data_IF_544041716877
#
_entry.id   IF_544041716877
#
_cell.length_a   1.000
_cell.length_b   1.000
_cell.length_c   1.000
_cell.angle_alpha   90.00
_cell.angle_beta   90.00
_cell.angle_gamma   90.00
#
_symmetry.space_group_name_H-M   'P 1'
#
loop_
_entity.id
_entity.type
_entity.pdbx_description
1 polymer ?
#
# COMPACT_ATOMS: atom_id res chain seq x y z
N UNK A 1 3.49 -2.24 -17.29
CA UNK A 1 2.12 -2.13 -17.63
C UNK A 1 1.27 -3.68 -17.48
N UNK A 2 0.62 -3.42 -17.23
CA UNK A 2 -0.41 -4.91 -16.74
C UNK A 2 -1.24 -4.95 -17.67
N UNK A 3 -1.04 -5.88 -18.51
CA UNK A 3 -2.61 -5.89 -19.91
C UNK A 3 -2.88 -7.40 -19.62
N UNK A 4 -4.44 -7.83 -20.13
CA UNK A 4 -5.10 -8.99 -20.35
C UNK A 4 -3.98 -9.87 -21.40
N UNK A 5 -3.79 -10.88 -20.79
CA UNK A 5 -3.16 -11.83 -21.24
C UNK A 5 -3.81 -12.21 -23.04
N UNK A 6 -3.27 -12.42 -24.05
CA UNK A 6 -3.58 -12.84 -25.07
C UNK A 6 -4.26 -14.29 -24.92
N UNK A 7 -5.89 -14.48 -25.03
CA UNK A 7 -6.67 -15.33 -25.64
C UNK A 7 -6.00 -16.84 -25.36
N UNK A 8 -5.44 -17.60 -24.57
CA UNK A 8 -4.78 -19.00 -24.83
C UNK A 8 -3.66 -19.17 -23.93
N UNK A 9 -3.42 -18.88 -23.52
CA UNK A 9 -2.33 -18.70 -22.23
C UNK A 9 -3.13 -17.89 -20.69
N UNK A 10 -3.91 -18.94 -20.06
CA UNK A 10 -4.38 -18.70 -18.76
C UNK A 10 -5.38 -17.35 -18.74
N UNK A 11 -6.23 -17.49 -18.11
CA UNK A 11 -7.27 -15.87 -18.21
C UNK A 11 -6.55 -15.41 -17.22
N UNK A 12 -5.41 -14.68 -17.93
CA UNK A 12 -4.81 -13.92 -16.61
C UNK A 12 -4.57 -12.03 -17.17
N UNK A 13 -3.91 -11.50 -16.26
CA UNK A 13 -3.10 -10.50 -16.90
C UNK A 13 -1.29 -11.00 -16.56
N UNK A 14 -0.92 -10.38 -17.42
CA UNK A 14 0.62 -10.15 -17.64
C UNK A 14 0.89 -8.92 -17.69
N UNK A 15 2.04 -9.10 -17.08
CA UNK A 15 3.06 -7.34 -16.45
C UNK A 15 4.20 -7.56 -17.84
N UNK A 16 3.95 -6.56 -18.64
CA UNK A 16 4.87 -6.10 -19.97
C UNK A 16 5.89 -5.05 -19.72
N UNK A 17 6.70 -4.65 -20.07
CA UNK A 17 8.00 -3.99 -20.13
C UNK A 17 7.53 -2.70 -20.81
N UNK A 18 7.35 -1.60 -20.48
CA UNK A 18 7.24 -0.08 -21.21
C UNK A 18 7.85 0.10 -22.36
N UNK A 19 7.92 0.49 -23.41
CA UNK A 19 8.83 0.96 -24.10
C UNK A 19 9.44 2.43 -23.64
N UNK A 20 10.66 2.03 -23.56
CA UNK A 20 11.51 3.90 -23.10
C UNK A 20 10.78 4.76 -23.60
N UNK A 21 10.34 4.89 -24.48
CA UNK A 21 9.50 6.46 -25.38
C UNK A 21 8.55 6.66 -24.59
N UNK A 22 7.42 5.62 -24.55
CA UNK A 22 6.28 5.72 -23.59
C UNK A 22 6.65 5.88 -22.09
N UNK A 23 7.33 5.44 -21.60
CA UNK A 23 7.80 5.67 -20.25
C UNK A 23 7.86 7.71 -19.24
N UNK A 24 8.09 8.31 -20.56
CA UNK A 24 8.22 9.13 -20.51
C UNK A 24 7.10 10.13 -21.05
N UNK A 25 5.91 9.92 -21.40
CA UNK A 25 4.73 10.38 -22.24
C UNK A 25 3.51 10.23 -20.98
N UNK A 26 3.20 11.41 -20.97
CA UNK A 26 2.20 11.76 -19.85
C UNK A 26 0.88 10.35 -20.98
N UNK A 27 0.10 10.28 -19.06
CA UNK A 27 -0.69 8.94 -19.43
C UNK A 27 -1.99 9.41 -19.92
N UNK A 28 -2.31 10.47 -19.69
CA UNK A 28 -3.75 11.56 -20.05
C UNK A 28 -3.28 12.53 -21.16
N UNK A 29 -4.02 13.51 -21.32
CA UNK A 29 -3.78 14.64 -22.44
C UNK A 29 -3.96 15.70 -20.55
N UNK A 30 -3.90 17.00 -21.19
CA UNK A 30 -4.40 18.40 -20.26
C UNK A 30 -5.73 18.80 -20.52
N UNK A 31 -6.70 18.03 -21.37
CA UNK A 31 -7.44 18.39 -21.33
C UNK A 31 -8.52 17.71 -20.32
N UNK A 32 -7.91 15.82 -20.81
CA UNK A 32 -8.26 14.88 -19.80
C UNK A 32 -8.22 15.05 -18.46
N UNK A 33 -7.16 16.12 -18.26
CA UNK A 33 -6.48 16.58 -16.88
C UNK A 33 -7.71 17.46 -16.11
N UNK A 34 -8.00 18.40 -17.17
CA UNK A 34 -9.12 19.42 -16.58
C UNK A 34 -10.65 18.64 -16.48
N UNK A 35 -10.46 17.43 -17.23
CA UNK A 35 -12.09 16.76 -17.10
C UNK A 35 -12.24 16.29 -15.90
N UNK A 36 -10.90 15.03 -15.57
CA UNK A 36 -10.66 14.48 -14.30
C UNK A 36 -10.75 15.63 -12.92
N UNK A 37 -10.38 16.84 -12.79
CA UNK A 37 -10.44 18.29 -11.99
C UNK A 37 -11.94 18.63 -11.77
N UNK A 38 -12.86 18.68 -13.04
CA UNK A 38 -14.00 19.00 -13.04
C UNK A 38 -14.96 18.07 -12.33
N UNK A 39 -14.63 16.98 -12.42
CA UNK A 39 -15.45 15.83 -11.99
C UNK A 39 -15.21 15.54 -10.30
N UNK A 40 -13.44 16.19 -9.69
CA UNK A 40 -13.53 15.78 -8.48
C UNK A 40 -13.88 16.62 -7.62
N UNK A 41 -13.87 18.16 -8.25
CA UNK A 41 -14.83 19.42 -7.63
C UNK A 41 -15.74 18.98 -7.43
N UNK A 42 -17.22 18.04 -8.68
CA UNK A 42 -18.15 17.88 -8.56
C UNK A 42 -18.21 17.35 -7.23
N UNK A 43 -17.98 15.84 -7.66
CA UNK A 43 -17.60 14.84 -6.19
C UNK A 43 -16.78 15.45 -4.97
N UNK A 44 -16.31 16.04 -4.74
CA UNK A 44 -16.04 16.98 -3.53
C UNK A 44 -16.91 17.93 -2.52
N UNK A 45 -17.62 18.56 -3.92
CA UNK A 45 -19.11 19.13 -3.39
C UNK A 45 -20.47 18.73 -3.03
N UNK A 46 -20.28 17.16 -3.68
CA UNK A 46 -21.36 16.50 -3.12
C UNK A 46 -21.21 16.10 -1.85
N UNK A 47 -19.97 15.53 -1.55
CA UNK A 47 -19.48 14.81 -0.36
C UNK A 47 -19.03 15.54 1.33
N UNK A 48 -19.34 16.96 0.74
CA UNK A 48 -18.94 17.95 1.75
C UNK A 48 -17.41 18.28 2.44
N UNK A 49 -16.84 17.19 1.63
CA UNK A 49 -14.65 17.06 2.00
C UNK A 49 -14.11 16.25 0.87
N UNK A 50 -12.72 16.45 0.90
CA UNK A 50 -12.24 15.71 -0.06
C UNK A 50 -11.92 14.14 -0.05
N UNK A 51 -11.67 13.95 -1.29
CA UNK A 51 -12.39 12.32 -1.53
C UNK A 51 -11.27 11.98 -2.65
N UNK A 52 -10.80 10.74 -2.30
CA UNK A 52 -10.19 10.10 -2.88
C UNK A 52 -10.87 9.67 -3.99
N UNK A 53 -10.54 9.43 -5.22
CA UNK A 53 -11.50 8.88 -6.51
C UNK A 53 -10.48 7.78 -6.96
N UNK A 54 -11.07 6.71 -7.72
CA UNK A 54 -10.55 5.99 -8.52
C UNK A 54 -11.01 5.88 -10.04
N UNK A 55 -10.62 6.08 -10.71
CA UNK A 55 -11.26 6.57 -12.89
C UNK A 55 -10.30 5.63 -13.64
N UNK A 56 -10.89 5.74 -14.87
CA UNK A 56 -10.50 4.64 -15.91
C UNK A 56 -10.73 5.28 -17.09
N UNK A 57 -9.89 5.43 -18.20
CA UNK A 57 -9.82 5.53 -19.66
C UNK A 57 -10.85 4.45 -20.35
N UNK A 58 -11.92 4.32 -20.55
CA UNK A 58 -12.28 3.30 -21.93
C UNK A 58 -11.27 3.26 -22.67
N UNK A 59 -10.73 2.18 -23.38
CA UNK A 59 -10.30 1.57 -24.44
C UNK A 59 -11.19 1.38 -25.67
N UNK A 60 -12.26 1.73 -25.88
CA UNK A 60 -13.02 1.74 -26.72
C UNK A 60 -13.93 2.98 -27.24
N UNK A 61 -14.07 3.61 -26.11
CA UNK A 61 -14.98 5.24 -26.62
C UNK A 61 -14.43 6.47 -25.48
N UNK A 62 -12.91 5.98 -25.46
CA UNK A 62 -12.13 6.81 -25.21
C UNK A 62 -12.42 8.11 -23.64
N UNK A 63 -13.44 7.49 -23.26
CA UNK A 63 -13.84 8.42 -21.75
C UNK A 63 -13.75 8.13 -20.86
N UNK A 64 -13.44 9.36 -19.95
CA UNK A 64 -12.88 9.18 -18.28
C UNK A 64 -14.26 8.58 -17.59
N UNK A 65 -14.30 7.55 -16.84
CA UNK A 65 -15.29 7.53 -16.06
C UNK A 65 -14.65 6.83 -14.36
N UNK A 66 -15.46 7.41 -13.62
CA UNK A 66 -15.18 7.61 -12.09
C UNK A 66 -15.54 6.34 -11.99
N UNK A 67 -14.41 5.28 -11.41
CA UNK A 67 -15.06 4.55 -10.60
C UNK A 67 -15.54 3.69 -9.45
N UNK A 68 -14.74 4.77 -8.29
CA UNK A 68 -14.99 5.12 -7.33
C UNK A 68 -14.80 6.11 -6.19
N UNK A 69 -15.22 6.35 -5.27
CA UNK A 69 -15.42 7.83 -4.41
C UNK A 69 -15.14 7.02 -3.13
N UNK A 70 -13.90 7.26 -2.19
CA UNK A 70 -14.11 7.46 -0.90
C UNK A 70 -13.86 8.70 -0.32
N UNK A 71 -13.84 9.15 1.18
CA UNK A 71 -13.22 10.16 1.51
C UNK A 71 -12.07 9.76 2.25
N UNK A 72 -11.02 10.91 1.68
CA UNK A 72 -9.69 10.89 2.51
C UNK A 72 -9.38 10.77 3.58
N UNK A 73 -9.11 9.49 3.75
CA UNK A 73 -8.70 9.35 5.64
C UNK A 73 -6.98 9.94 5.89
N UNK A 74 -5.89 10.08 4.93
CA UNK A 74 -5.18 10.34 4.98
C UNK A 74 -5.30 12.16 5.47
N UNK A 75 -5.12 12.30 6.85
CA UNK A 75 -5.16 14.08 7.56
C UNK A 75 -3.94 14.79 6.45
N UNK A 76 -4.45 15.50 5.52
CA UNK A 76 -4.11 16.47 4.80
C UNK A 76 -4.44 17.41 5.79
N UNK A 77 -4.60 17.54 6.62
CA UNK A 77 -4.20 18.94 7.89
C UNK A 77 -3.07 19.56 8.30
N UNK A 78 -2.58 20.46 7.69
CA UNK A 78 -2.49 21.45 7.77
C UNK A 78 -1.15 21.93 9.01
N UNK A 79 -0.45 20.82 9.28
CA UNK A 79 1.24 20.95 9.43
C UNK A 79 1.54 20.86 8.65
N UNK A 80 2.56 21.88 8.31
CA UNK A 80 4.63 22.16 7.34
C UNK A 80 4.99 20.43 7.14
N UNK A 81 4.88 19.77 6.04
CA UNK A 81 5.27 18.69 6.22
C UNK A 81 6.41 18.79 6.53
N UNK A 82 6.81 18.40 7.49
CA UNK A 82 8.54 18.05 7.95
C UNK A 82 8.92 16.58 7.20
N UNK A 83 9.52 16.67 6.09
CA UNK A 83 10.32 15.70 5.34
C UNK A 83 10.73 14.97 6.43
N UNK A 84 10.75 13.59 6.87
CA UNK A 84 11.63 12.84 8.18
C UNK A 84 12.58 12.27 7.02
N UNK A 85 14.11 12.32 7.80
CA UNK A 85 14.77 11.67 7.07
C UNK A 85 14.88 10.38 8.08
N UNK A 86 15.16 8.89 7.90
CA UNK A 86 15.46 7.83 8.32
C UNK A 86 16.89 7.47 8.20
N UNK A 87 17.51 7.38 8.96
CA UNK A 87 18.87 6.74 8.83
C UNK A 87 19.08 5.69 9.70
N UNK A 88 19.46 4.06 8.82
CA UNK A 88 19.65 3.21 9.79
C UNK A 88 21.03 3.47 10.45
N UNK A 89 21.04 3.11 11.86
CA UNK A 89 22.40 3.31 12.24
C UNK A 89 23.38 2.19 12.23
N UNK A 90 23.17 1.10 11.41
CA UNK A 90 23.91 0.06 11.35
C UNK A 90 24.81 0.27 10.15
N UNK A 91 26.05 -0.30 10.25
CA UNK A 91 27.17 -0.08 8.65
C UNK A 91 26.36 -0.80 7.99
N UNK A 92 26.75 -0.78 6.39
CA UNK A 92 26.14 -0.97 4.97
C UNK A 92 26.63 -3.00 5.46
N UNK A 93 27.57 -3.05 5.77
CA UNK A 93 28.11 -4.45 5.90
C UNK A 93 27.90 -5.49 6.73
N UNK A 94 26.93 -4.80 7.93
CA UNK A 94 26.37 -5.35 8.97
C UNK A 94 24.78 -5.27 8.85
N UNK A 95 24.19 -5.15 7.56
CA UNK A 95 23.07 -4.96 7.36
C UNK A 95 22.36 -6.36 6.88
N UNK A 96 21.53 -7.25 7.82
CA UNK A 96 21.12 -8.71 7.14
C UNK A 96 19.40 -8.32 6.99
N UNK A 97 19.32 -8.31 5.11
CA UNK A 97 17.79 -8.29 4.91
C UNK A 97 17.37 -9.85 5.13
N UNK A 98 16.43 -9.53 6.13
CA UNK A 98 15.57 -10.76 6.52
C UNK A 98 14.76 -11.24 5.26
N UNK A 99 13.79 -10.44 5.14
CA UNK A 99 12.52 -10.91 3.15
C UNK A 99 12.33 -8.90 3.05
N UNK A 100 12.04 -9.42 1.75
CA UNK A 100 11.68 -8.11 0.99
C UNK A 100 10.41 -8.31 0.20
N UNK A 101 10.11 -7.15 0.01
CA UNK A 101 7.83 -7.63 -0.39
C UNK A 101 7.96 -5.90 -1.06
N UNK A 102 6.72 -5.46 -1.01
CA UNK A 102 6.36 -3.85 -1.79
C UNK A 102 6.10 -3.41 -0.23
N UNK A 103 6.76 -2.16 -0.46
CA UNK A 103 6.80 -1.55 0.48
C UNK A 103 5.77 -0.32 0.24
N UNK A 104 4.78 0.00 1.44
CA UNK A 104 3.47 0.32 1.65
C UNK A 104 3.45 1.52 2.67
N UNK A 105 3.68 3.27 2.10
CA UNK A 105 3.50 4.28 3.03
C UNK A 105 5.24 5.29 3.13
N UNK A 106 5.90 6.13 3.73
CA UNK A 106 7.26 6.53 3.80
C UNK A 106 8.27 6.83 5.21
N UNK A 107 7.04 6.04 5.95
CA UNK A 107 7.16 5.67 7.58
C UNK A 107 8.23 4.14 7.52
N UNK A 108 8.92 4.42 8.84
CA UNK A 108 9.96 2.87 9.12
C UNK A 108 9.47 2.72 10.35
N UNK A 109 9.40 1.86 10.98
CA UNK A 109 8.88 1.21 12.29
C UNK A 109 9.76 0.01 12.56
N UNK A 110 9.60 0.29 13.70
CA UNK A 110 10.67 -0.98 14.47
C UNK A 110 10.00 -1.45 15.83
N UNK A 111 10.46 -2.39 16.09
CA UNK A 111 9.77 -3.53 17.49
C UNK A 111 9.97 -4.57 17.04
N UNK A 112 9.90 -5.59 18.07
CA UNK A 112 9.44 -7.37 18.13
C UNK A 112 8.86 -7.64 17.46
N UNK A 113 8.84 -8.38 16.88
CA UNK A 113 8.25 -9.50 15.44
C UNK A 113 7.05 -10.19 16.28
N UNK A 114 6.12 -10.32 16.07
CA UNK A 114 4.74 -10.92 16.19
C UNK A 114 4.38 -11.47 15.69
N UNK A 115 4.18 -13.17 15.33
CA UNK A 115 3.72 -13.39 14.03
C UNK A 115 2.23 -13.67 15.18
N UNK A 116 1.21 -13.57 13.88
CA UNK A 116 -0.10 -14.06 14.34
C UNK A 116 -0.63 -14.76 13.04
N UNK A 117 -0.92 -16.36 13.15
CA UNK A 117 -1.66 -17.04 12.48
C UNK A 117 -2.67 -17.10 12.04
N UNK A 118 -4.04 -16.81 12.96
CA UNK A 118 -5.32 -16.52 13.17
C UNK A 118 -5.71 -15.19 13.99
N UNK A 119 -6.69 -14.54 13.06
CA UNK A 119 -7.50 -13.39 14.26
C UNK A 119 -7.87 -13.48 15.75
N UNK A 120 -7.88 -14.79 16.28
CA UNK A 120 -8.25 -15.65 17.74
C UNK A 120 -7.13 -15.09 18.45
N UNK A 121 -5.86 -14.78 17.56
CA UNK A 121 -4.44 -14.68 18.35
C UNK A 121 -4.23 -12.77 18.67
N UNK A 122 -4.85 -12.07 18.01
CA UNK A 122 -5.03 -10.96 18.14
C UNK A 122 -4.37 -9.75 19.67
N UNK A 123 -4.65 -10.28 20.80
CA UNK A 123 -4.58 -10.14 22.46
C UNK A 123 -2.91 -10.43 22.61
N UNK A 124 -2.12 -11.33 22.02
CA UNK A 124 -1.26 -11.68 22.24
C UNK A 124 -0.01 -10.12 21.43
N UNK A 125 -0.76 -9.45 20.64
CA UNK A 125 0.38 -8.30 19.89
C UNK A 125 -0.41 -7.08 20.85
N UNK A 126 1.40 -6.54 21.15
CA UNK A 126 1.00 -5.15 21.85
C UNK A 126 1.94 -4.14 21.12
N UNK A 127 1.32 -2.84 21.75
CA UNK A 127 1.76 -1.95 21.08
C UNK A 127 3.23 -1.36 20.67
N UNK A 128 3.41 -1.36 19.66
CA UNK A 128 4.76 -1.45 19.29
C UNK A 128 5.70 -2.56 18.82
N UNK A 129 4.87 -3.59 18.62
CA UNK A 129 5.07 -5.23 17.38
C UNK A 129 5.30 -4.58 16.50
N UNK A 130 6.07 -5.25 15.66
CA UNK A 130 6.05 -5.35 14.12
C UNK A 130 5.17 -6.84 13.95
N UNK A 131 3.77 -6.36 13.58
CA UNK A 131 3.18 -7.33 13.19
C UNK A 131 3.00 -8.46 11.75
N UNK A 132 4.01 -9.61 12.01
CA UNK A 132 3.68 -10.25 10.88
C UNK A 132 2.42 -11.55 10.28
N UNK A 133 2.40 -11.71 9.58
CA UNK A 133 1.11 -12.65 9.07
C UNK A 133 0.98 -13.31 7.10
N UNK A 134 0.08 -14.18 7.31
CA UNK A 134 0.17 -14.33 6.05
C UNK A 134 -0.42 -13.31 5.39
N UNK A 135 -1.84 -13.06 5.47
CA UNK A 135 -2.52 -12.07 5.05
C UNK A 135 -3.57 -11.50 5.58
N UNK A 136 -4.05 -10.27 5.86
CA UNK A 136 -5.02 -10.10 6.45
C UNK A 136 -6.22 -9.28 5.68
N UNK A 137 -7.59 -9.61 6.76
CA UNK A 137 -8.82 -9.22 6.28
C UNK A 137 -9.54 -7.65 7.21
N UNK A 138 -10.57 -7.20 7.08
CA UNK A 138 -11.10 -6.57 7.86
C UNK A 138 -11.46 -6.60 8.87
N UNK A 139 -11.46 -7.84 9.60
CA UNK A 139 -10.74 -7.99 11.38
C UNK A 139 -10.26 -7.87 11.89
N UNK A 140 -8.95 -6.99 10.85
CA UNK A 140 -7.26 -7.40 11.43
C UNK A 140 -7.16 -5.89 11.50
N UNK A 141 -8.45 -4.81 11.34
CA UNK A 141 -8.09 -3.63 11.78
C UNK A 141 -7.60 -2.93 13.33
N UNK A 142 -8.34 -3.52 14.36
CA UNK A 142 -8.15 -3.16 15.94
C UNK A 142 -6.48 -3.27 15.77
N UNK A 143 -5.99 -4.52 15.84
CA UNK A 143 -4.96 -5.12 15.82
C UNK A 143 -3.64 -3.98 14.86
N UNK A 144 -3.91 -3.97 13.61
CA UNK A 144 -2.65 -3.24 13.02
C UNK A 144 -2.75 -1.61 13.31
N UNK A 145 -3.88 -1.29 13.87
CA UNK A 145 -3.65 0.18 14.79
C UNK A 145 -2.76 0.13 15.98
N UNK A 146 -2.52 -1.24 16.24
CA UNK A 146 -1.52 -1.26 17.91
C UNK A 146 -0.02 -1.28 16.89
N UNK A 147 0.20 -2.00 15.93
CA UNK A 147 1.52 -2.35 15.68
C UNK A 147 2.15 -1.41 15.07
N UNK A 148 4.01 -1.55 14.92
CA UNK A 148 4.76 -0.40 14.97
C UNK A 148 4.55 -0.42 13.50
N UNK A 149 4.74 -1.41 13.09
CA UNK A 149 5.02 -1.96 11.38
C UNK A 149 4.00 -3.41 10.94
N UNK A 150 4.06 -3.59 9.84
CA UNK A 150 3.52 -4.91 9.51
C UNK A 150 3.52 -5.45 8.47
N UNK A 151 3.92 -6.78 8.11
CA UNK A 151 4.92 -7.53 7.34
C UNK A 151 3.49 -8.44 6.80
N UNK A 152 3.21 -8.71 5.52
CA UNK A 152 2.44 -9.90 4.46
C UNK A 152 3.19 -10.38 4.22
N UNK A 153 2.70 -12.07 3.97
CA UNK A 153 3.60 -13.01 2.79
C UNK A 153 2.55 -12.60 1.61
N UNK A 154 1.54 -12.68 1.84
CA UNK A 154 0.65 -12.59 0.71
C UNK A 154 -0.32 -10.71 0.77
N UNK A 155 -0.30 -10.31 -0.38
CA UNK A 155 -0.74 -9.66 -0.82
C UNK A 155 0.04 -8.34 -2.08
N UNK A 156 -0.75 -7.02 -2.20
CA UNK A 156 -0.04 -6.09 -3.45
C UNK A 156 -0.52 -4.75 -2.49
N UNK A 157 -0.13 -3.70 -3.85
CA UNK A 157 -0.34 -2.55 -3.17
C UNK A 157 -1.97 -2.09 -3.02
N UNK A 158 -3.03 -3.09 -3.62
CA UNK A 158 -4.53 -2.36 -3.21
C UNK A 158 -4.60 -3.43 -2.51
N UNK A 159 -3.88 -4.51 -1.74
CA UNK A 159 -4.58 -5.56 -0.75
C UNK A 159 -5.18 -4.70 0.71
N UNK A 160 -5.76 -5.77 0.92
CA UNK A 160 -6.76 -4.92 2.65
C UNK A 160 -5.32 -4.60 3.35
N UNK A 161 -4.48 -5.26 3.48
CA UNK A 161 -3.46 -4.75 4.51
C UNK A 161 -2.79 -3.55 4.10
N UNK A 162 -2.49 -2.94 2.95
CA UNK A 162 -1.73 -2.11 1.80
C UNK A 162 -3.07 -0.81 2.32
N UNK A 163 -3.66 -0.89 2.28
CA UNK A 163 -5.31 0.16 2.03
C UNK A 163 -5.21 0.78 3.35
N UNK A 164 -5.42 -0.39 4.73
CA UNK A 164 -5.16 0.04 6.10
C UNK A 164 -4.25 0.61 6.76
N UNK A 165 -2.69 -0.01 6.05
CA UNK A 165 -1.84 0.51 6.91
C UNK A 165 -1.33 2.19 6.07
N UNK A 166 -1.95 2.70 4.74
CA UNK A 166 -1.94 3.62 4.49
C UNK A 166 -3.36 4.74 5.32
N UNK A 167 -3.97 4.08 5.24
CA UNK A 167 -5.13 4.89 6.29
C UNK A 167 -4.73 5.32 7.53
N UNK A 168 -4.47 4.63 8.52
CA UNK A 168 -3.28 4.31 9.32
C UNK A 168 -1.90 5.09 9.77
N UNK A 169 -1.78 5.57 8.48
CA UNK A 169 -0.32 5.74 9.13
C UNK A 169 0.96 5.16 9.19
N UNK A 170 0.51 3.49 9.44
CA UNK A 170 1.27 2.48 9.80
C UNK A 170 2.15 1.71 8.73
N UNK A 171 3.91 2.25 8.68
CA UNK A 171 4.30 1.03 7.15
C UNK A 171 4.23 0.30 7.51
N UNK A 172 4.17 -0.56 5.93
CA UNK A 172 4.12 -1.76 5.66
C UNK A 172 4.99 -2.40 4.65
N UNK A 173 5.49 -3.87 4.72
CA UNK A 173 5.76 -4.36 3.62
C UNK A 173 4.95 -5.46 3.43
N UNK A 174 4.66 -5.65 2.25
CA UNK A 174 3.69 -6.74 1.60
C UNK A 174 3.64 -7.40 0.51
N UNK A 175 3.30 -8.50 0.40
CA UNK A 175 3.68 -9.77 -0.63
C UNK A 175 5.28 -10.14 -0.66
N UNK A 176 5.76 -10.53 0.85
CA UNK A 176 6.99 -10.87 1.01
C UNK A 176 7.09 -12.29 0.69
N UNK A 177 5.97 -13.26 0.59
CA UNK A 177 5.77 -14.27 -0.09
C UNK A 177 6.20 -15.43 1.53
N UNK A 178 7.23 -14.97 2.60
CA UNK A 178 8.28 -15.92 3.04
C UNK A 178 8.60 -15.59 4.53
N UNK A 179 8.14 -14.42 4.91
CA UNK A 179 8.22 -13.39 6.17
C UNK A 179 7.85 -14.33 7.46
N UNK A 180 6.86 -15.03 6.56
CA UNK A 180 6.49 -16.08 8.31
C UNK A 180 7.25 -17.23 8.58
N UNK A 181 8.44 -17.44 7.92
CA UNK A 181 8.87 -18.57 7.71
C UNK A 181 10.25 -18.22 8.41
N UNK A 182 10.85 -17.10 7.83
CA UNK A 182 12.09 -16.38 7.81
C UNK A 182 12.29 -15.82 9.65
N UNK A 183 11.27 -15.27 9.43
CA UNK A 183 11.01 -14.19 10.36
C UNK A 183 10.61 -14.86 11.98
N UNK A 184 11.33 -14.57 13.17
CA UNK A 184 10.83 -15.28 14.45
C UNK A 184 9.94 -14.69 15.41
N UNK A 185 9.37 -14.53 16.36
CA UNK A 185 8.66 -14.16 17.32
C UNK A 185 9.53 -13.48 18.41
N UNK A 186 10.02 -12.67 18.76
CA UNK A 186 10.42 -11.51 19.81
C UNK A 186 11.80 -11.23 19.18
N UNK A 187 12.08 -11.06 17.85
CA UNK A 187 13.31 -10.15 17.34
C UNK A 187 12.94 -9.24 16.83
N UNK A 188 13.92 -8.15 17.52
CA UNK A 188 13.54 -6.58 17.10
C UNK A 188 13.80 -6.74 15.31
N UNK A 189 13.14 -6.21 14.34
CA UNK A 189 13.37 -5.52 13.08
C UNK A 189 13.24 -4.23 13.06
N UNK A 190 13.44 -3.84 11.72
CA UNK A 190 13.38 -2.63 11.02
C UNK A 190 12.54 -2.79 10.14
N UNK A 191 11.25 -2.26 9.73
CA UNK A 191 9.85 -1.97 8.56
C UNK A 191 10.62 -1.10 7.34
N UNK A 192 11.09 -1.14 6.76
CA UNK A 192 11.14 0.54 5.78
C UNK A 192 11.01 0.13 4.23
#
# INVERSE_FOLDING_TARGET
QMRFADSGKNNGVETIEVPTEMRNMFSITDQEAIELAQYALIIERHYGRPMDIEWGKDGVDGKIYILQARPETVKSSGSVKKRQRYKIKVDANDRKILSTGRAIGQKVGSGPVKMLHDISEIDKLEKGDVLVTDMTDPNWESVMKRASAIVTNRGGRTCHAAIIARELGVPAVVGCGDATKVLQNGIDVTVS
#
